data_IF_827859775289
#
_entry.id   IF_827859775289
#
_cell.length_a   1.000
_cell.length_b   1.000
_cell.length_c   1.000
_cell.angle_alpha   90.00
_cell.angle_beta   90.00
_cell.angle_gamma   90.00
#
_symmetry.space_group_name_H-M   'P 1'
#
loop_
_entity.id
_entity.type
_entity.pdbx_description
1 polymer ?
#
# COMPACT_ATOMS: atom_id res chain seq x y z
N UNK A 1 17.91 19.48 7.78
CA UNK A 1 18.71 19.48 6.07
C UNK A 1 19.98 19.98 6.17
N UNK A 2 21.39 19.45 5.98
CA UNK A 2 22.59 19.79 5.79
C UNK A 2 22.48 21.47 5.27
N UNK A 3 23.26 22.25 5.19
CA UNK A 3 23.56 23.66 5.08
C UNK A 3 23.27 23.75 3.42
N UNK A 4 23.85 22.41 2.54
CA UNK A 4 23.98 22.73 0.93
C UNK A 4 22.99 21.86 0.44
N UNK A 5 21.35 21.81 1.19
CA UNK A 5 20.46 20.55 0.53
C UNK A 5 20.41 19.23 -0.01
N UNK A 6 21.61 18.93 0.50
CA UNK A 6 22.52 17.42 0.62
C UNK A 6 21.21 16.89 1.43
N UNK A 7 20.33 16.00 1.17
CA UNK A 7 20.43 15.08 2.57
C UNK A 7 21.56 13.52 2.74
N UNK A 8 21.71 13.27 3.66
CA UNK A 8 22.29 12.13 3.79
C UNK A 8 21.82 10.75 3.31
N UNK A 9 20.37 10.83 3.63
CA UNK A 9 19.58 9.52 3.03
C UNK A 9 18.21 9.76 3.08
N UNK A 10 17.90 10.06 1.90
CA UNK A 10 16.53 10.13 0.81
C UNK A 10 16.19 8.76 0.80
N UNK A 11 14.51 8.66 1.54
CA UNK A 11 13.57 7.52 1.69
C UNK A 11 12.75 7.58 0.70
N UNK A 12 12.40 6.71 -0.19
CA UNK A 12 11.25 6.54 -1.10
C UNK A 12 9.88 5.84 -0.86
N UNK A 13 9.16 6.25 -0.14
CA UNK A 13 7.34 6.19 0.19
C UNK A 13 7.60 6.16 1.89
N UNK A 14 6.82 6.42 2.02
CA UNK A 14 5.98 6.91 3.70
C UNK A 14 5.45 5.84 4.62
N UNK A 15 5.34 4.67 3.47
CA UNK A 15 4.42 3.64 4.95
C UNK A 15 5.48 3.36 5.78
N UNK A 16 4.87 1.93 6.44
CA UNK A 16 5.40 2.08 7.50
C UNK A 16 7.02 1.59 7.89
N UNK A 17 7.03 0.44 6.62
CA UNK A 17 8.63 0.53 6.61
C UNK A 17 9.90 2.06 6.38
N UNK A 18 9.02 2.53 5.50
CA UNK A 18 9.73 4.13 5.25
C UNK A 18 9.85 4.99 6.72
N UNK A 19 8.73 5.34 7.28
CA UNK A 19 8.84 5.67 8.53
C UNK A 19 9.62 4.75 9.55
N UNK A 20 9.77 3.44 9.57
CA UNK A 20 10.63 2.98 10.50
C UNK A 20 12.10 3.51 9.89
N UNK A 21 12.60 3.21 8.45
CA UNK A 21 13.57 4.46 7.73
C UNK A 21 13.75 5.11 8.29
N UNK A 22 13.06 5.96 8.64
CA UNK A 22 13.35 7.34 9.13
C UNK A 22 13.82 7.60 9.86
N UNK A 23 12.97 6.79 11.41
CA UNK A 23 13.77 6.83 12.62
C UNK A 23 14.90 6.67 12.91
N UNK A 24 15.29 5.04 12.33
CA UNK A 24 16.43 4.81 12.45
C UNK A 24 17.55 5.62 11.79
N UNK A 25 17.44 5.93 11.03
CA UNK A 25 18.22 6.92 10.26
C UNK A 25 18.73 8.20 10.90
N UNK A 26 17.61 8.76 11.26
CA UNK A 26 17.71 10.07 12.17
C UNK A 26 17.95 9.79 13.65
N UNK A 27 18.06 8.37 13.89
CA UNK A 27 18.61 8.24 15.77
C UNK A 27 20.10 8.49 15.50
N UNK A 28 20.41 8.11 14.23
CA UNK A 28 22.01 8.12 14.03
C UNK A 28 22.58 9.43 13.74
N UNK A 29 22.09 10.19 13.56
CA UNK A 29 22.02 11.43 13.31
C UNK A 29 22.02 11.74 11.91
N UNK A 30 22.11 10.82 11.16
CA UNK A 30 21.60 11.39 9.68
C UNK A 30 20.53 12.44 9.08
N UNK A 31 20.86 13.24 8.39
CA UNK A 31 19.64 13.59 7.83
C UNK A 31 18.93 13.49 6.75
N UNK A 32 17.33 13.35 7.08
CA UNK A 32 16.98 12.51 6.18
C UNK A 32 15.63 12.84 5.59
N UNK A 33 15.67 13.02 4.04
CA UNK A 33 14.38 13.33 3.24
C UNK A 33 13.33 11.79 2.40
N UNK A 34 12.05 12.14 3.28
CA UNK A 34 11.11 11.54 2.71
C UNK A 34 10.18 12.00 1.30
N UNK A 35 10.19 11.42 0.30
CA UNK A 35 9.31 11.28 -0.92
C UNK A 35 8.48 10.76 -0.68
N UNK A 36 7.22 10.78 -0.63
CA UNK A 36 5.76 9.93 -0.94
C UNK A 36 5.12 10.13 -2.08
N UNK A 37 4.30 9.36 -3.09
CA UNK A 37 3.48 9.64 -3.96
C UNK A 37 2.00 9.94 -4.02
N UNK A 38 1.72 9.46 -2.45
CA UNK A 38 0.49 9.96 -2.36
C UNK A 38 0.49 11.50 -1.45
N UNK A 39 -0.65 11.73 -1.16
CA UNK A 39 -0.73 13.32 -0.70
C UNK A 39 -0.71 13.00 1.21
N UNK A 40 -0.63 11.68 1.50
CA UNK A 40 -0.24 11.27 3.18
C UNK A 40 0.52 10.16 3.20
N UNK A 41 0.73 10.02 4.82
CA UNK A 41 1.73 9.33 4.89
C UNK A 41 0.84 8.17 5.25
N UNK A 42 1.82 6.74 5.36
CA UNK A 42 0.69 5.42 5.39
C UNK A 42 1.23 4.33 5.11
N UNK A 43 1.35 5.16 3.53
CA UNK A 43 1.54 4.02 2.27
C UNK A 43 0.04 3.37 1.91
N UNK A 44 -0.15 1.97 1.60
CA UNK A 44 -1.03 1.00 1.30
C UNK A 44 -2.13 0.93 2.88
N UNK A 45 -1.25 0.86 4.06
CA UNK A 45 -2.24 0.87 5.25
C UNK A 45 -3.09 2.16 5.36
N UNK A 46 -2.72 3.23 5.27
CA UNK A 46 -3.81 4.56 4.91
C UNK A 46 -4.49 4.37 3.79
N UNK A 47 -4.01 4.06 2.58
CA UNK A 47 -4.42 4.52 1.25
C UNK A 47 -5.56 2.96 1.14
N UNK A 48 -5.70 1.83 1.51
CA UNK A 48 -5.71 0.81 1.11
C UNK A 48 -7.36 0.35 2.62
N UNK A 49 -6.93 0.35 3.11
CA UNK A 49 -7.64 -0.44 4.68
C UNK A 49 -7.26 0.58 5.89
N UNK A 50 -7.48 1.75 6.18
CA UNK A 50 -7.45 2.86 7.20
C UNK A 50 -8.25 1.83 8.52
N UNK A 51 -9.52 0.77 8.14
CA UNK A 51 -10.38 0.88 9.32
C UNK A 51 -9.96 -0.78 9.45
N UNK A 52 -9.05 -1.56 8.72
CA UNK A 52 -8.92 -2.60 9.59
C UNK A 52 -8.11 -2.80 10.09
N UNK A 53 -8.46 -4.21 11.01
CA UNK A 53 -7.43 -4.55 12.02
C UNK A 53 -6.26 -5.02 11.44
N UNK A 54 -4.86 -4.54 11.50
CA UNK A 54 -3.51 -5.71 11.55
C UNK A 54 -3.05 -6.02 12.93
N UNK A 55 -2.98 -7.55 12.33
CA UNK A 55 -2.55 -8.33 13.42
C UNK A 55 -0.74 -9.37 13.22
N UNK A 56 -0.22 -8.73 12.64
CA UNK A 56 1.14 -8.66 12.11
C UNK A 56 2.67 -7.81 12.64
N UNK A 57 1.98 -7.30 13.66
CA UNK A 57 2.88 -6.21 13.97
C UNK A 57 3.22 -6.30 15.95
N UNK A 58 4.35 -6.53 15.88
CA UNK A 58 4.97 -7.27 17.24
C UNK A 58 4.50 -6.05 18.02
N UNK A 59 4.13 -6.69 19.51
CA UNK A 59 3.82 -5.21 20.55
C UNK A 59 2.16 -4.85 20.12
N UNK A 60 1.58 -5.38 19.06
CA UNK A 60 -0.04 -5.06 19.42
C UNK A 60 -0.73 -6.59 18.30
N UNK A 61 -1.23 -7.06 19.89
CA UNK A 61 -2.41 -8.69 19.43
C UNK A 61 -3.33 -7.37 18.49
N UNK A 62 -3.32 -6.98 18.27
CA UNK A 62 -4.68 -6.50 16.93
C UNK A 62 -4.27 -4.71 17.25
N UNK A 63 -4.24 -4.06 16.14
CA UNK A 63 -4.15 -2.54 16.04
C UNK A 63 -4.88 -2.10 14.77
N UNK A 64 -5.78 -0.89 14.88
CA UNK A 64 -6.79 -0.15 13.97
C UNK A 64 -5.04 0.19 12.54
N UNK A 65 -5.73 0.02 11.32
CA UNK A 65 -4.38 0.34 10.54
C UNK A 65 -4.43 2.19 10.62
N UNK A 66 -5.21 3.01 10.97
CA UNK A 66 -4.80 4.49 11.04
C UNK A 66 -4.12 4.32 12.37
N UNK A 67 -4.64 4.02 13.14
CA UNK A 67 -3.79 4.12 14.59
C UNK A 67 -2.14 3.94 14.42
N UNK A 68 -2.16 2.91 13.48
CA UNK A 68 -1.03 2.22 13.03
C UNK A 68 0.30 3.05 12.69
N UNK A 69 -0.38 3.65 11.93
CA UNK A 69 0.45 4.86 10.97
C UNK A 69 0.33 6.01 11.59
N UNK A 70 -0.61 6.41 12.87
CA UNK A 70 -0.62 7.85 13.68
C UNK A 70 0.86 7.45 14.44
N UNK A 71 1.00 5.73 15.12
CA UNK A 71 1.78 5.93 15.93
C UNK A 71 3.58 5.51 14.64
N UNK A 72 3.26 4.89 13.94
CA UNK A 72 4.56 5.11 13.40
C UNK A 72 5.46 6.26 12.55
N UNK A 73 4.45 7.16 12.23
CA UNK A 73 4.63 8.43 12.05
C UNK A 73 5.04 9.08 13.32
N UNK A 74 4.08 8.96 14.37
CA UNK A 74 5.19 9.82 15.62
C UNK A 74 6.17 9.48 16.14
N UNK A 75 6.70 8.08 15.64
CA UNK A 75 8.13 7.50 15.74
C UNK A 75 9.17 7.84 14.68
N UNK A 76 8.68 7.70 13.13
CA UNK A 76 9.45 8.17 12.27
C UNK A 76 10.04 9.60 12.05
N UNK A 77 9.29 10.75 12.61
CA UNK A 77 9.39 12.27 12.73
C UNK A 77 10.00 12.67 13.54
N UNK A 78 9.97 11.74 14.30
CA UNK A 78 11.15 12.24 16.10
C UNK A 78 12.16 13.36 15.40
N UNK A 79 12.62 13.09 14.73
CA UNK A 79 14.36 13.67 14.44
C UNK A 79 14.01 14.69 13.08
N UNK A 80 12.46 15.17 12.71
CA UNK A 80 12.49 16.26 11.73
C UNK A 80 13.00 15.85 10.43
N UNK A 81 12.54 14.63 9.91
CA UNK A 81 12.88 14.50 8.74
C UNK A 81 12.16 15.59 7.70
N UNK A 82 12.80 16.17 6.36
CA UNK A 82 11.85 16.56 5.53
C UNK A 82 10.88 15.86 4.97
N UNK A 83 9.79 16.16 4.75
CA UNK A 83 8.87 15.29 4.32
C UNK A 83 8.27 16.16 2.76
N UNK A 84 8.05 15.24 1.55
CA UNK A 84 7.94 15.51 0.15
C UNK A 84 6.14 14.74 0.39
N UNK A 85 5.14 14.94 0.27
CA UNK A 85 3.60 14.67 -0.90
C UNK A 85 3.63 14.83 -1.85
N UNK A 86 2.74 14.19 -2.54
CA UNK A 86 2.11 14.32 -3.21
C UNK A 86 3.64 14.32 -4.69
N UNK A 87 4.38 13.68 -4.66
CA UNK A 87 6.06 13.62 -5.22
C UNK A 87 6.21 11.81 -5.99
N UNK A 88 5.97 11.97 -7.05
CA UNK A 88 6.27 10.75 -8.00
C UNK A 88 7.73 10.88 -8.13
N UNK A 89 8.66 9.98 -7.84
CA UNK A 89 9.92 9.57 -8.55
C UNK A 89 9.66 9.22 -9.91
N UNK A 90 11.22 10.08 -10.42
CA UNK A 90 11.20 9.81 -11.99
C UNK A 90 12.28 9.44 -12.71
N UNK A 91 13.30 9.82 -12.01
CA UNK A 91 14.67 9.37 -12.43
C UNK A 91 15.62 9.75 -10.99
N UNK A 92 17.10 8.85 -11.29
CA UNK A 92 17.73 8.61 -10.50
C UNK A 92 18.94 8.38 -11.38
N UNK A 93 19.94 9.81 -10.96
CA UNK A 93 21.70 9.97 -11.55
C UNK A 93 22.40 10.16 -10.25
N UNK A 94 23.55 9.19 -10.80
CA UNK A 94 24.31 9.45 -9.95
C UNK A 94 25.52 10.84 -10.61
N UNK A 95 25.78 11.32 -9.44
CA UNK A 95 26.83 12.54 -9.82
C UNK A 95 27.63 12.47 -9.02
N UNK A 96 29.39 13.25 -9.47
CA UNK A 96 30.36 13.20 -8.61
C UNK A 96 30.69 14.82 -8.26
N UNK A 97 30.16 15.11 -6.98
CA UNK A 97 30.72 16.56 -7.05
C UNK A 97 31.50 17.01 -6.18
N UNK A 98 32.59 17.63 -5.99
CA UNK A 98 33.92 17.85 -4.96
C UNK A 98 34.47 16.32 -4.81
N UNK A 99 34.56 15.49 -5.82
CA UNK A 99 35.16 13.55 -5.12
C UNK A 99 33.96 13.25 -4.31
N UNK A 100 32.85 14.04 -4.06
CA UNK A 100 31.91 13.00 -3.22
C UNK A 100 30.84 12.78 -4.29
N UNK A 101 30.58 11.07 -3.93
CA UNK A 101 29.44 10.47 -4.69
C UNK A 101 27.87 10.80 -4.15
N UNK A 102 27.57 11.18 -5.49
CA UNK A 102 25.80 12.02 -4.57
C UNK A 102 24.81 10.91 -5.92
N UNK A 103 23.35 11.10 -5.43
CA UNK A 103 22.64 10.71 -6.18
C UNK A 103 21.54 12.15 -6.50
N UNK A 104 21.18 11.99 -7.47
CA UNK A 104 19.99 13.13 -7.70
C UNK A 104 18.46 12.77 -8.08
N UNK A 105 17.49 12.79 -7.62
CA UNK A 105 16.11 12.22 -7.51
C UNK A 105 15.54 13.53 -7.82
N UNK A 106 14.94 13.50 -9.75
CA UNK A 106 13.60 13.83 -10.34
C UNK A 106 12.31 13.45 -9.94
N UNK A 107 11.42 14.21 -9.48
CA UNK A 107 10.43 14.19 -9.59
C UNK A 107 9.40 14.62 -10.48
N UNK A 108 7.53 14.38 -10.55
CA UNK A 108 6.62 14.41 -11.38
C UNK A 108 6.73 16.29 -11.20
N UNK A 109 6.83 16.84 -9.83
CA UNK A 109 6.63 17.77 -9.09
C UNK A 109 7.91 18.55 -8.59
N UNK A 110 9.12 18.26 -8.72
CA UNK A 110 10.41 18.84 -8.44
C UNK A 110 11.61 18.28 -8.66
N UNK A 111 12.61 18.26 -7.94
CA UNK A 111 13.64 18.11 -7.77
C UNK A 111 14.56 19.05 -8.71
N UNK A 112 16.08 18.36 -8.83
CA UNK A 112 16.62 17.39 -8.74
C UNK A 112 16.85 17.71 -6.72
N UNK A 113 16.42 16.80 -6.51
CA UNK A 113 16.78 16.44 -5.12
C UNK A 113 17.77 15.48 -4.92
N UNK A 114 19.25 16.13 -3.97
CA UNK A 114 20.33 15.36 -3.38
C UNK A 114 20.52 14.17 -2.40
N UNK A 115 21.01 13.82 -2.48
CA UNK A 115 21.37 12.86 -1.97
C UNK A 115 22.24 11.49 -1.49
N UNK A 116 23.10 11.45 -0.41
CA UNK A 116 24.43 10.45 -0.44
C UNK A 116 24.03 8.76 0.12
N UNK A 117 22.87 8.49 -0.12
CA UNK A 117 22.27 7.22 -0.03
C UNK A 117 20.72 7.01 -0.33
N UNK A 118 20.11 6.22 -0.59
CA UNK A 118 18.67 5.93 -0.60
C UNK A 118 18.25 4.49 -0.41
N UNK A 119 17.08 4.73 0.56
CA UNK A 119 16.50 4.19 1.11
C UNK A 119 14.70 3.46 0.69
N UNK A 120 14.89 2.64 -0.36
CA UNK A 120 13.40 2.34 -1.15
C UNK A 120 12.47 1.98 -0.26
N UNK A 121 11.51 2.44 -0.08
CA UNK A 121 10.48 1.33 0.64
C UNK A 121 9.16 1.47 -0.06
N UNK A 122 9.09 1.84 -1.34
CA UNK A 122 8.15 1.65 -2.20
C UNK A 122 7.02 0.77 -1.87
N UNK A 123 6.55 -0.42 -0.93
CA UNK A 123 6.24 -1.19 -1.06
C UNK A 123 5.95 -1.98 -2.11
N UNK A 124 4.30 -2.34 -2.64
CA UNK A 124 4.22 -2.91 -4.41
C UNK A 124 4.19 -1.84 -5.22
N UNK A 125 5.00 -0.81 -5.13
CA UNK A 125 5.02 0.50 -5.70
C UNK A 125 3.65 1.17 -6.30
N UNK A 126 3.54 1.64 -7.30
CA UNK A 126 2.56 2.26 -7.66
C UNK A 126 1.01 1.08 -7.90
N UNK A 127 0.11 1.32 -7.33
CA UNK A 127 -1.22 0.17 -7.18
C UNK A 127 -2.04 0.95 -7.85
N UNK A 128 -2.78 0.34 -8.71
CA UNK A 128 -3.86 0.69 -9.49
C UNK A 128 -4.68 0.01 -9.49
N UNK A 129 -6.11 -0.22 -8.87
CA UNK A 129 -7.25 -1.01 -8.36
C UNK A 129 -7.60 -1.46 -10.09
N UNK A 130 -8.14 -3.19 -9.87
CA UNK A 130 -8.23 -3.89 -11.33
C UNK A 130 -9.78 -3.05 -10.93
N UNK A 131 -10.00 -2.47 -12.39
CA UNK A 131 -11.42 -1.93 -12.85
C UNK A 131 -12.30 -3.28 -13.10
N UNK A 132 -13.50 -3.58 -13.33
CA UNK A 132 -14.52 -3.93 -13.54
C UNK A 132 -14.00 -4.14 -15.12
N UNK A 133 -14.51 -5.43 -16.05
CA UNK A 133 -14.58 -4.63 -17.33
C UNK A 133 -15.34 -4.18 -18.08
N UNK A 134 -16.17 -3.26 -17.48
CA UNK A 134 -17.22 -1.99 -18.20
C UNK A 134 -16.80 -1.01 -18.80
N UNK A 135 -17.03 -0.87 -19.95
CA UNK A 135 -17.18 0.31 -20.60
C UNK A 135 -17.44 1.55 -20.10
N UNK A 136 -16.26 2.36 -19.95
CA UNK A 136 -17.35 3.49 -19.56
C UNK A 136 -17.17 3.92 -17.65
N UNK A 137 -16.57 2.35 -17.14
CA UNK A 137 -16.93 2.39 -15.78
C UNK A 137 -16.52 3.89 -14.93
N UNK A 138 -15.40 4.65 -15.68
CA UNK A 138 -14.68 5.72 -14.87
C UNK A 138 -15.51 6.80 -14.83
N UNK A 139 -16.59 6.79 -15.46
CA UNK A 139 -17.66 8.07 -15.46
C UNK A 139 -18.33 7.86 -14.33
N UNK A 140 -18.21 6.79 -13.89
CA UNK A 140 -18.85 6.25 -12.43
C UNK A 140 -18.00 6.50 -11.20
N UNK A 141 -16.71 6.43 -11.43
CA UNK A 141 -15.94 7.06 -10.31
C UNK A 141 -16.25 8.29 -9.64
N UNK A 142 -16.69 8.27 -8.44
CA UNK A 142 -17.29 9.63 -7.83
C UNK A 142 -18.42 9.40 -7.35
N UNK A 143 -19.65 8.84 -8.22
CA UNK A 143 -20.87 8.81 -8.62
C UNK A 143 -21.35 7.19 -7.89
N UNK A 144 -20.69 7.07 -7.09
CA UNK A 144 -21.00 5.28 -6.73
C UNK A 144 -20.02 4.23 -6.47
N UNK A 145 -18.79 4.27 -7.69
CA UNK A 145 -18.27 2.89 -8.33
C UNK A 145 -16.59 3.27 -6.94
N UNK A 146 -16.53 2.69 -6.02
CA UNK A 146 -15.68 2.75 -5.14
C UNK A 146 -14.58 1.56 -5.37
N UNK A 147 -13.39 1.83 -4.84
CA UNK A 147 -12.20 0.42 -5.13
C UNK A 147 -11.69 0.49 -4.14
N UNK A 148 -11.91 1.21 -3.08
CA UNK A 148 -11.10 1.21 -1.34
C UNK A 148 -12.60 1.34 -0.45
N UNK A 149 -13.07 0.73 0.63
CA UNK A 149 -13.39 1.20 2.01
C UNK A 149 -13.04 2.19 2.66
N UNK A 150 -12.59 3.29 2.53
CA UNK A 150 -11.63 4.38 3.24
C UNK A 150 -12.25 4.76 4.67
N UNK A 151 -13.75 4.68 4.44
CA UNK A 151 -14.45 5.63 5.80
C UNK A 151 -16.24 4.65 5.57
N UNK A 152 -16.40 3.76 6.76
CA UNK A 152 -17.73 3.22 6.48
C UNK A 152 -18.49 3.71 6.47
N UNK A 153 -18.97 4.92 7.09
CA UNK A 153 -19.88 5.83 6.87
C UNK A 153 -20.36 6.46 5.37
N UNK A 154 -19.15 6.65 5.01
CA UNK A 154 -19.80 6.71 3.52
C UNK A 154 -20.93 6.09 3.00
N UNK A 155 -21.11 4.53 3.06
CA UNK A 155 -21.84 3.69 3.17
C UNK A 155 -23.22 3.31 4.13
N UNK A 156 -23.04 4.64 4.64
CA UNK A 156 -24.14 4.15 5.89
C UNK A 156 -26.05 3.88 5.20
N UNK A 157 -26.62 3.51 5.39
CA UNK A 157 -27.66 3.28 4.89
C UNK A 157 -27.95 3.44 3.69
N UNK A 158 -26.86 3.02 2.67
CA UNK A 158 -27.01 2.34 1.11
C UNK A 158 -26.90 1.29 1.15
N UNK A 159 -28.05 0.58 -0.13
CA UNK A 159 -27.90 -0.78 -0.82
C UNK A 159 -26.49 -0.77 -1.68
N UNK A 160 -25.35 -1.52 -0.43
CA UNK A 160 -24.33 -2.03 -1.59
C UNK A 160 -24.07 -3.23 -2.24
N UNK A 161 -23.12 -3.20 -3.28
CA UNK A 161 -22.55 -4.56 -4.06
C UNK A 161 -21.46 -4.39 -3.73
N UNK A 162 -20.72 -5.24 -3.52
CA UNK A 162 -19.63 -5.78 -3.76
C UNK A 162 -19.07 -7.18 -4.18
N UNK A 163 -18.29 -6.57 -5.44
CA UNK A 163 -17.48 -7.01 -6.21
C UNK A 163 -16.25 -7.76 -5.90
N UNK A 164 -15.84 -9.12 -5.78
CA UNK A 164 -14.41 -9.53 -5.08
C UNK A 164 -14.85 -11.04 -4.96
N UNK A 165 -13.77 -11.72 -4.41
CA UNK A 165 -13.96 -13.03 -3.90
C UNK A 165 -12.53 -13.68 -3.26
N UNK A 166 -11.72 -12.79 -2.90
CA UNK A 166 -10.40 -12.76 -1.67
C UNK A 166 -10.95 -11.93 -0.27
N UNK A 167 -10.39 -12.23 0.43
CA UNK A 167 -10.34 -11.80 2.25
C UNK A 167 -10.78 -10.32 1.90
N UNK A 168 -10.56 -9.44 0.91
CA UNK A 168 -10.90 -8.30 1.19
C UNK A 168 -12.60 -8.01 0.91
N UNK A 169 -12.85 -8.91 -0.63
CA UNK A 169 -14.42 -8.62 -0.59
C UNK A 169 -14.97 -9.66 1.14
N UNK A 170 -14.77 -10.60 1.13
CA UNK A 170 -15.48 -11.01 2.44
C UNK A 170 -15.60 -9.83 3.74
N UNK A 171 -14.37 -9.90 3.92
CA UNK A 171 -14.04 -8.84 5.12
C UNK A 171 -15.11 -7.62 5.01
N UNK A 172 -14.92 -6.56 4.31
CA UNK A 172 -16.08 -5.61 3.62
C UNK A 172 -17.48 -5.51 3.57
N UNK A 173 -17.43 -6.87 2.93
CA UNK A 173 -18.96 -7.55 3.27
C UNK A 173 -19.82 -8.32 4.79
N UNK A 174 -18.56 -7.76 6.05
CA UNK A 174 -18.47 -8.92 6.82
C UNK A 174 -18.90 -7.46 7.81
N UNK A 175 -17.72 -6.42 7.67
CA UNK A 175 -17.53 -5.34 8.05
C UNK A 175 -18.71 -4.12 7.97
N UNK A 176 -19.53 -4.36 6.72
CA UNK A 176 -20.48 -2.95 6.64
C UNK A 176 -21.83 -3.70 7.26
N UNK A 177 -22.28 -4.38 7.41
CA UNK A 177 -23.21 -5.39 8.32
C UNK A 177 -24.19 -4.42 9.16
N UNK A 178 -23.25 -3.44 10.32
CA UNK A 178 -23.52 -2.70 10.86
C UNK A 178 -23.94 -0.57 10.10
N UNK A 179 -23.81 -0.88 8.96
CA UNK A 179 -23.33 0.42 8.12
C UNK A 179 -24.14 0.30 7.11
N UNK A 180 -24.39 -0.79 6.17
CA UNK A 180 -24.60 -0.68 4.52
C UNK A 180 -26.53 -1.22 5.05
N UNK A 181 -27.13 -0.69 4.08
CA UNK A 181 -28.35 -1.08 4.08
C UNK A 181 -29.06 -2.73 3.17
N UNK A 182 -29.29 -3.48 4.33
CA UNK A 182 -29.30 -5.34 4.10
C UNK A 182 -30.93 -5.32 2.69
N UNK A 183 -30.10 -6.33 2.09
CA UNK A 183 -28.87 -7.14 1.95
C UNK A 183 -27.50 -6.85 1.59
N UNK A 184 -26.65 -6.56 1.91
CA UNK A 184 -25.49 -6.48 1.19
C UNK A 184 -25.08 -7.90 -0.03
N UNK A 185 -25.10 -7.08 -1.31
CA UNK A 185 -24.95 -8.54 -2.43
C UNK A 185 -23.59 -8.54 -2.85
N UNK A 186 -22.97 -9.75 -2.58
CA UNK A 186 -21.45 -10.28 -2.83
C UNK A 186 -21.48 -11.24 -3.76
N UNK A 187 -20.41 -10.24 -5.56
CA UNK A 187 -20.81 -11.00 -6.63
C UNK A 187 -19.25 -11.34 -6.53
N UNK A 188 -19.53 -12.62 -6.96
CA UNK A 188 -18.13 -13.50 -7.21
C UNK A 188 -18.15 -14.64 -8.82
N UNK A 189 -16.92 -14.30 -9.85
CA UNK A 189 -17.12 -14.81 -10.57
C UNK A 189 -16.53 -16.28 -10.63
N UNK A 190 -16.98 -16.86 -9.28
CA UNK A 190 -16.49 -18.32 -9.45
C UNK A 190 -17.26 -18.99 -8.33
N UNK A 191 -17.72 -20.18 -8.18
CA UNK A 191 -18.26 -20.91 -7.55
C UNK A 191 -17.55 -20.89 -6.08
N UNK A 192 -15.74 -20.49 -5.91
CA UNK A 192 -15.48 -20.88 -4.72
C UNK A 192 -14.86 -19.33 -4.48
N UNK A 193 -14.47 -19.13 -3.32
CA UNK A 193 -14.02 -18.09 -2.74
C UNK A 193 -12.40 -18.53 -2.35
N UNK A 194 -11.36 -17.39 -2.68
CA UNK A 194 -10.23 -17.53 -1.97
C UNK A 194 -9.79 -16.95 -0.77
N UNK A 195 -10.66 -16.67 -0.18
CA UNK A 195 -10.87 -16.09 1.57
C UNK A 195 -10.93 -17.25 2.04
N UNK A 196 -10.69 -16.70 3.47
CA UNK A 196 -10.80 -17.74 4.59
C UNK A 196 -12.00 -18.16 4.68
N UNK A 197 -11.61 -19.74 4.90
CA UNK A 197 -13.07 -20.25 5.47
C UNK A 197 -13.89 -19.73 6.16
N UNK A 198 -13.29 -19.48 7.32
CA UNK A 198 -13.91 -18.67 8.32
C UNK A 198 -15.05 -17.64 7.88
N UNK A 199 -14.39 -16.72 7.33
CA UNK A 199 -14.93 -15.72 6.35
C UNK A 199 -15.95 -15.96 5.43
N UNK A 200 -16.06 -16.91 4.90
CA UNK A 200 -17.07 -17.50 3.68
C UNK A 200 -18.44 -17.92 4.76
N UNK A 201 -17.99 -19.03 5.98
CA UNK A 201 -19.03 -19.24 6.68
C UNK A 201 -20.01 -18.11 6.83
N UNK A 202 -19.19 -16.93 7.64
CA UNK A 202 -19.90 -16.37 8.52
C UNK A 202 -21.20 -15.35 7.11
N UNK A 203 -20.37 -14.85 6.03
CA UNK A 203 -21.41 -14.46 5.01
C UNK A 203 -22.36 -15.30 4.57
N UNK A 204 -22.11 -16.96 4.58
CA UNK A 204 -23.03 -17.51 4.34
C UNK A 204 -24.52 -17.83 5.71
N UNK A 205 -23.86 -18.01 6.71
CA UNK A 205 -24.41 -17.63 7.60
C UNK A 205 -25.81 -16.43 7.45
N UNK A 206 -24.96 -14.77 7.53
CA UNK A 206 -25.30 -13.84 7.64
C UNK A 206 -26.66 -13.76 5.91
N UNK A 207 -26.38 -14.86 4.94
CA UNK A 207 -26.85 -15.20 3.31
C UNK A 207 -28.60 -15.64 4.58
N UNK A 208 -28.04 -16.86 5.00
CA UNK A 208 -29.09 -17.31 5.72
C UNK A 208 -29.76 -16.33 6.81
N UNK A 209 -29.67 -15.38 7.46
CA UNK A 209 -30.64 -14.53 7.98
C UNK A 209 -31.15 -13.47 6.81
N UNK A 210 -30.92 -13.40 5.71
CA UNK A 210 -31.70 -12.42 4.81
C UNK A 210 -30.75 -11.03 4.54
N UNK A 211 -29.45 -10.98 5.20
CA UNK A 211 -28.39 -9.80 5.44
C UNK A 211 -27.37 -10.00 5.27
N UNK A 212 -26.92 -10.75 3.60
CA UNK A 212 -26.25 -11.00 2.43
C UNK A 212 -26.72 -11.54 1.21
N UNK A 213 -26.69 -11.60 0.29
CA UNK A 213 -26.87 -12.22 -0.99
C UNK A 213 -25.77 -12.41 -1.51
N UNK A 214 -25.52 -13.85 -1.99
CA UNK A 214 -24.32 -14.08 -2.37
C UNK A 214 -24.78 -14.40 -3.91
N UNK A 215 -24.01 -14.08 -5.32
CA UNK A 215 -24.22 -14.20 -6.14
C UNK A 215 -22.89 -15.15 -6.93
N UNK A 216 -22.82 -16.50 -6.98
CA UNK A 216 -21.87 -16.89 -7.39
C UNK A 216 -22.41 -17.79 -8.36
N UNK A 217 -21.69 -18.09 -9.38
CA UNK A 217 -20.99 -17.88 -10.55
C UNK A 217 -21.22 -16.30 -11.19
N UNK A 218 -21.45 -15.52 -10.80
CA UNK A 218 -21.51 -14.21 -11.29
C UNK A 218 -20.77 -13.11 -11.44
N UNK A 219 -21.03 -12.14 -12.32
CA UNK A 219 -20.70 -10.68 -12.65
C UNK A 219 -20.91 -9.48 -13.26
N UNK A 220 -20.97 -8.54 -12.85
CA UNK A 220 -21.38 -7.18 -12.81
C UNK A 220 -21.20 -7.03 -14.50
N UNK A 221 -22.14 -6.74 -15.13
CA UNK A 221 -21.99 -6.33 -16.57
C UNK A 221 -22.58 -4.87 -16.96
N UNK A 222 -23.93 -4.15 -16.44
CA UNK A 222 -23.49 -2.94 -16.90
C UNK A 222 -23.72 -2.41 -15.45
N UNK A 223 -23.83 -1.10 -15.59
CA UNK A 223 -24.56 0.19 -14.30
C UNK A 223 -25.71 0.98 -14.90
N UNK A 224 -26.24 1.19 -13.98
CA UNK A 224 -27.45 1.83 -14.48
C UNK A 224 -27.57 3.14 -13.16
N UNK A 225 -28.47 4.04 -13.62
CA UNK A 225 -28.82 5.34 -12.92
C UNK A 225 -28.86 6.82 -14.16
N UNK A 226 -28.91 7.47 -13.18
CA UNK A 226 -28.75 9.13 -13.59
C UNK A 226 -28.09 9.86 -12.78
N UNK A 227 -27.11 10.32 -13.23
CA UNK A 227 -25.63 11.05 -12.46
C UNK A 227 -25.03 10.52 -11.00
N UNK A 228 -25.89 9.03 -10.98
CA UNK A 228 -25.15 8.38 -9.75
C UNK A 228 -26.11 6.75 -9.82
N UNK A 229 -25.29 6.05 -9.38
CA UNK A 229 -25.55 4.94 -10.14
C UNK A 229 -26.70 4.53 -8.92
N UNK A 230 -27.99 3.66 -9.67
CA UNK A 230 -28.80 3.18 -8.89
C UNK A 230 -28.96 1.65 -9.05
N UNK A 231 -28.76 0.84 -10.06
CA UNK A 231 -28.88 -0.28 -10.10
C UNK A 231 -27.58 -1.24 -10.91
N UNK A 232 -27.28 -2.72 -10.58
CA UNK A 232 -26.29 -3.27 -11.49
C UNK A 232 -27.00 -4.69 -11.96
N UNK A 233 -26.65 -4.59 -13.06
CA UNK A 233 -26.84 -6.29 -13.83
C UNK A 233 -25.74 -6.84 -13.64
N UNK A 234 -26.25 -8.22 -12.84
CA UNK A 234 -25.52 -9.65 -12.59
C UNK A 234 -26.00 -10.50 -13.35
N UNK A 235 -25.06 -11.11 -14.64
CA UNK A 235 -25.20 -11.77 -15.37
C UNK A 235 -24.57 -13.58 -14.22
N UNK A 236 -25.05 -14.15 -14.32
CA UNK A 236 -24.74 -15.87 -13.79
C UNK A 236 -23.58 -16.16 -15.04
N UNK A 237 -22.80 -16.84 -15.16
CA UNK A 237 -21.45 -16.98 -16.07
C UNK A 237 -21.90 -18.28 -16.82
N UNK A 238 -22.88 -19.39 -16.28
CA UNK A 238 -22.77 -20.65 -16.83
C UNK A 238 -24.18 -20.33 -16.91
N UNK A 239 -25.62 -19.87 -16.24
CA UNK A 239 -26.88 -19.77 -17.65
C UNK A 239 -27.02 -18.73 -18.56
N UNK A 240 -26.09 -17.53 -18.44
CA UNK A 240 -26.45 -16.32 -19.06
C UNK A 240 -27.78 -15.72 -18.19
N UNK A 241 -28.33 -16.10 -17.38
CA UNK A 241 -29.32 -15.42 -16.79
C UNK A 241 -28.54 -14.16 -16.40
N UNK A 242 -29.66 -12.88 -16.24
CA UNK A 242 -29.17 -11.74 -16.07
C UNK A 242 -30.27 -10.75 -14.95
N UNK A 243 -30.34 -10.71 -13.59
CA UNK A 243 -30.96 -9.73 -12.67
C UNK A 243 -30.49 -8.75 -12.27
N UNK A 244 -31.11 -7.68 -12.58
CA UNK A 244 -30.96 -6.26 -12.29
C UNK A 244 -31.24 -6.01 -10.34
N UNK A 245 -29.99 -5.31 -9.78
CA UNK A 245 -29.86 -5.84 -8.64
C UNK A 245 -29.56 -4.18 -8.16
N UNK A 246 -30.86 -3.19 -6.90
CA UNK A 246 -30.40 -2.00 -7.05
C UNK A 246 -28.95 -1.88 -5.99
N UNK A 247 -28.52 -0.58 -6.61
CA UNK A 247 -26.92 -0.14 -6.01
C UNK A 247 -26.76 1.06 -6.51
N UNK A 248 -27.02 1.87 -5.01
CA UNK A 248 -26.09 2.75 -4.14
C UNK A 248 -24.94 2.94 -4.21
N UNK A 249 -23.94 1.98 -3.62
CA UNK A 249 -22.92 1.61 -3.63
C UNK A 249 -22.22 0.33 -4.62
N UNK A 250 -21.29 0.68 -5.35
CA UNK A 250 -20.54 -1.11 -5.74
C UNK A 250 -19.12 -0.70 -5.67
N UNK A 251 -18.98 -1.63 -4.79
CA UNK A 251 -17.12 -1.55 -4.11
C UNK A 251 -16.77 -2.62 -5.24
N UNK A 252 -15.43 -2.66 -5.55
CA UNK A 252 -15.02 -3.12 -6.15
C UNK A 252 -13.49 -3.54 -5.45
N UNK A 253 -13.89 -5.05 -5.33
CA UNK A 253 -12.48 -5.35 -4.61
C UNK A 253 -11.53 -6.45 -5.10
N UNK A 254 -11.33 -6.39 -6.13
CA UNK A 254 -10.47 -7.33 -7.55
C UNK A 254 -9.24 -7.29 -7.29
N UNK A 255 -8.42 -6.50 -6.38
CA UNK A 255 -7.26 -6.88 -6.25
C UNK A 255 -6.38 -5.51 -6.98
N UNK A 256 -4.99 -5.60 -7.12
CA UNK A 256 -4.40 -4.32 -7.93
C UNK A 256 -3.34 -4.83 -8.81
N UNK A 257 -2.86 -4.28 -9.91
CA UNK A 257 -2.25 -4.10 -10.79
C UNK A 257 -0.98 -3.01 -9.93
N UNK A 258 0.11 -3.72 -9.64
CA UNK A 258 1.33 -3.09 -8.95
C UNK A 258 2.46 -3.17 -9.66
N UNK A 259 3.40 -1.97 -9.80
CA UNK A 259 4.29 -1.90 -10.74
C UNK A 259 5.25 -0.95 -10.09
N UNK A 260 6.56 -1.27 -10.48
CA UNK A 260 7.73 0.00 -9.42
C UNK A 260 7.71 1.06 -9.93
N UNK A 261 6.97 1.39 -11.23
CA UNK A 261 7.26 2.77 -11.86
C UNK A 261 8.38 3.21 -12.77
N UNK A 262 9.38 4.28 -12.92
CA UNK A 262 10.40 4.53 -12.89
C UNK A 262 11.43 3.50 -12.56
N UNK A 263 11.25 3.04 -11.14
CA UNK A 263 12.61 2.49 -10.06
C UNK A 263 12.71 1.42 -11.34
N UNK A 264 12.03 0.95 -11.94
CA UNK A 264 12.28 -0.44 -12.75
C UNK A 264 13.47 -0.30 -13.84
N UNK A 265 13.30 0.79 -14.24
CA UNK A 265 14.40 1.61 -15.04
C UNK A 265 15.84 1.77 -14.84
N UNK A 266 15.95 1.94 -13.36
CA UNK A 266 16.91 2.50 -12.22
C UNK A 266 18.28 1.65 -12.43
N UNK A 267 18.11 0.51 -13.19
CA UNK A 267 19.22 -0.60 -13.79
C UNK A 267 19.21 -1.24 -12.24
N UNK A 268 18.52 -1.83 -11.34
CA UNK A 268 18.18 -2.32 -10.22
C UNK A 268 17.91 -4.21 -10.71
N UNK A 269 19.06 -4.56 -10.51
CA UNK A 269 18.65 -6.30 -10.90
C UNK A 269 17.13 -6.53 -9.83
N UNK A 270 16.35 -8.00 -10.40
CA UNK A 270 14.85 -7.72 -9.95
C UNK A 270 14.95 -9.23 -9.07
N UNK A 271 14.20 -9.63 -8.08
CA UNK A 271 13.70 -10.92 -7.28
C UNK A 271 12.71 -11.52 -8.20
N UNK A 272 12.62 -12.45 -9.34
CA UNK A 272 11.06 -12.47 -9.33
C UNK A 272 10.75 -11.24 -10.83
N UNK A 273 9.50 -10.77 -10.56
CA UNK A 273 8.95 -10.09 -11.38
C UNK A 273 8.71 -8.52 -10.73
N UNK A 274 9.00 -7.85 -10.02
CA UNK A 274 8.33 -7.17 -8.86
C UNK A 274 9.03 -6.58 -7.73
N UNK A 275 10.19 -7.33 -7.10
CA UNK A 275 10.79 -6.91 -6.01
C UNK A 275 12.22 -6.97 -6.51
N UNK A 276 13.24 -5.91 -5.41
CA UNK A 276 14.43 -5.13 -5.66
C UNK A 276 15.50 -6.48 -5.37
N UNK A 277 16.21 -6.90 -5.94
CA UNK A 277 17.11 -7.65 -5.22
C UNK A 277 17.87 -7.16 -4.20
N UNK A 278 18.20 -7.31 -3.23
CA UNK A 278 18.73 -7.06 -2.08
C UNK A 278 19.91 -8.26 -1.73
N UNK A 279 20.83 -8.13 -0.80
CA UNK A 279 21.67 -8.42 0.30
C UNK A 279 21.35 -8.57 1.42
N UNK A 280 20.30 -9.89 2.47
CA UNK A 280 19.04 -9.50 3.02
C UNK A 280 20.21 -9.32 4.41
N UNK A 281 21.69 -9.67 4.56
CA UNK A 281 22.84 -8.85 5.85
C UNK A 281 23.18 -7.54 5.84
N UNK A 282 22.75 -7.09 4.76
CA UNK A 282 23.05 -5.05 4.73
C UNK A 282 21.56 -4.25 4.21
N UNK A 283 20.22 -4.92 3.46
CA UNK A 283 19.82 -4.85 2.26
C UNK A 283 19.99 -3.92 1.61
N UNK A 284 21.17 -3.84 1.04
CA UNK A 284 22.10 -2.82 0.01
C UNK A 284 21.40 -4.00 -1.43
N UNK A 285 20.79 -3.03 -2.74
CA UNK A 285 20.65 -3.26 -3.92
C UNK A 285 21.94 -3.70 -4.58
N UNK A 286 22.07 -3.99 -6.09
CA UNK A 286 22.66 -4.23 -7.00
C UNK A 286 23.80 -2.47 -6.82
N UNK A 287 23.18 -1.76 -7.06
CA UNK A 287 23.18 -0.58 -6.90
C UNK A 287 24.24 0.13 -5.88
N UNK A 288 25.44 0.06 -5.38
CA UNK A 288 25.78 0.49 -4.48
C UNK A 288 25.32 1.76 -4.30
N UNK A 289 25.13 2.06 -2.72
CA UNK A 289 24.90 3.09 -1.96
C UNK A 289 22.86 3.10 -1.91
N UNK A 290 22.47 2.16 -3.01
CA UNK A 290 20.53 1.85 -3.19
C UNK A 290 20.55 0.89 -2.25
N UNK A 291 19.35 1.12 -1.48
CA UNK A 291 19.22 0.20 -0.52
C UNK A 291 17.59 0.12 -0.53
N UNK A 292 17.01 -1.36 -0.07
CA UNK A 292 15.49 -1.42 -0.49
C UNK A 292 15.16 -2.15 0.46
N UNK A 293 13.89 -2.03 1.51
CA UNK A 293 13.71 -2.71 2.65
C UNK A 293 11.33 -2.64 2.65
N UNK A 294 10.78 -3.80 3.07
CA UNK A 294 9.48 -3.98 3.22
C UNK A 294 9.14 -5.22 1.68
N UNK A 295 7.96 -4.77 1.17
CA UNK A 295 7.51 -5.72 0.12
C UNK A 295 8.20 -4.95 -1.10
N UNK A 296 9.29 -4.09 -1.53
CA UNK A 296 9.77 -3.78 -2.32
C UNK A 296 11.06 -4.93 -2.76
N UNK A 297 11.34 -4.96 -1.52
CA UNK A 297 12.77 -5.87 -0.76
C UNK A 297 12.90 -7.44 -1.75
N UNK A 298 13.28 -8.04 -2.09
CA UNK A 298 13.33 -9.40 -2.96
C UNK A 298 14.69 -10.43 -2.18
N UNK A 299 14.75 -11.67 -1.73
CA UNK A 299 15.69 -12.23 -1.71
C UNK A 299 14.88 -13.67 -1.47
N UNK A 300 15.67 -14.78 -1.33
CA UNK A 300 14.64 -15.91 -1.32
C UNK A 300 14.57 -16.21 0.12
N UNK A 301 13.38 -16.71 0.76
CA UNK A 301 12.83 -16.93 1.99
C UNK A 301 11.72 -15.37 2.36
N UNK A 302 12.53 -14.63 1.16
CA UNK A 302 11.64 -13.46 1.96
C UNK A 302 9.86 -13.42 2.53
N UNK A 303 9.61 -13.06 3.39
CA UNK A 303 8.20 -13.13 3.76
C UNK A 303 7.37 -11.74 3.70
N UNK A 304 6.73 -11.11 3.51
CA UNK A 304 5.99 -9.79 3.06
C UNK A 304 5.31 -9.48 3.92
N UNK A 305 5.54 -8.80 5.30
CA UNK A 305 5.09 -8.20 6.53
C UNK A 305 5.39 -6.88 7.29
N UNK A 306 4.31 -6.43 7.60
CA UNK A 306 4.93 -5.06 8.10
C UNK A 306 6.31 -5.07 9.09
N UNK A 307 5.96 -6.41 10.07
CA UNK A 307 7.40 -6.32 10.72
C UNK A 307 8.75 -6.86 10.76
N UNK A 308 8.43 -7.65 8.97
CA UNK A 308 9.82 -7.88 8.61
C UNK A 308 10.39 -6.25 7.98
N UNK A 309 9.51 -6.01 7.36
CA UNK A 309 10.00 -4.39 6.46
C UNK A 309 10.44 -3.50 7.51
N UNK A 310 10.21 -3.50 8.93
CA UNK A 310 10.62 -2.29 9.69
C UNK A 310 11.82 -2.96 10.09
N UNK A 311 11.94 -4.28 10.08
CA UNK A 311 13.47 -4.88 10.29
C UNK A 311 14.15 -4.85 9.30
N UNK A 312 13.99 -4.75 8.46
CA UNK A 312 15.39 -4.39 7.09
C UNK A 312 15.35 -3.52 6.90
N UNK A 313 13.86 -2.27 7.22
CA UNK A 313 14.59 -0.43 7.42
C UNK A 313 15.65 -0.24 8.49
N UNK A 314 15.71 -0.98 9.68
CA UNK A 314 16.84 -0.83 10.85
C UNK A 314 17.78 -1.47 10.01
N UNK A 315 17.97 -2.35 9.25
CA UNK A 315 19.05 -2.43 8.72
C UNK A 315 19.80 -2.03 7.85
N UNK A 316 18.65 -1.58 6.69
CA UNK A 316 18.98 -0.54 5.55
C UNK A 316 19.52 0.55 6.49
N UNK A 317 18.84 1.46 7.36
CA UNK A 317 19.62 2.79 7.20
C UNK A 317 20.50 2.68 7.80
N UNK A 318 21.15 1.60 9.27
CA UNK A 318 22.48 1.39 9.71
C UNK A 318 23.73 1.15 8.64
N UNK A 319 23.19 0.42 7.78
CA UNK A 319 24.20 0.28 6.70
C UNK A 319 24.36 1.21 5.88
N UNK A 320 23.81 2.47 5.33
CA UNK A 320 23.64 3.29 4.21
C UNK A 320 24.56 4.57 5.35
N UNK A 321 23.99 4.67 6.71
CA UNK A 321 25.03 5.92 7.45
C UNK A 321 26.19 5.19 8.00
N UNK A 322 26.70 4.01 7.97
CA UNK A 322 28.36 3.02 7.75
C UNK A 322 28.65 3.72 6.34
N UNK A 323 27.97 3.61 5.44
CA UNK A 323 28.84 3.60 4.48
C UNK A 323 29.05 5.18 4.16
N UNK A 324 27.94 5.84 4.54
CA UNK A 324 27.97 7.74 4.78
C UNK A 324 29.63 8.39 5.12
N UNK A 325 29.88 7.66 6.14
CA UNK A 325 30.59 8.03 7.34
C UNK A 325 31.98 6.77 6.99
N UNK A 326 31.78 5.98 6.04
CA UNK A 326 33.04 5.09 5.93
C UNK A 326 33.58 4.14 6.94
N UNK A 327 32.69 4.52 8.18
CA UNK A 327 33.02 3.23 9.41
C UNK A 327 31.47 2.50 10.10
N UNK A 328 31.97 1.68 10.44
CA UNK A 328 30.84 0.60 10.68
C UNK A 328 29.75 1.60 12.03
N UNK A 329 29.04 1.55 11.96
CA UNK A 329 27.96 2.19 13.18
C UNK A 329 27.59 1.22 14.06
N UNK A 330 27.88 1.30 15.12
CA UNK A 330 27.11 0.56 15.84
C UNK A 330 25.94 1.11 16.94
N UNK A 331 24.61 0.29 16.82
CA UNK A 331 23.51 1.14 17.09
C UNK A 331 24.08 1.29 18.92
N UNK A 332 24.06 2.45 19.42
CA UNK A 332 24.25 3.07 20.36
C UNK A 332 22.43 2.53 21.23
N UNK A 333 22.23 1.47 22.28
CA UNK A 333 20.60 1.58 22.80
C UNK A 333 21.29 1.94 24.13
N UNK A 334 20.54 3.53 24.19
CA UNK A 334 21.09 3.87 25.66
C UNK A 334 18.91 3.25 26.09
N UNK A 335 18.79 2.95 27.46
CA UNK A 335 18.20 2.52 27.93
C UNK A 335 17.85 3.86 29.59
N UNK A 336 18.58 4.51 29.07
CA UNK A 336 18.68 5.93 30.12
C UNK A 336 17.92 6.91 29.90
#
# INVERSE_FOLDING_TARGET
MSENGVADITILGAGPTGLAAAYYAGHRDASVRIIESLEQLGGQVAAVYPEKHVYDVAGHPKILGTKLIELCADQGLQYGPEVLLGEEVQTLERLNQNGEELFAIGTDNGGPYLSRALIITAGHGAFEPRKLGIEGIEAWEDKGVHYFVREKDVFRDRTCVIVGGGDSALDWTLGLQDTARPPIALVHRRDNFRALESSVNEARSLEGEGRVRIFTPCEVRELHGDGSIQAVSIENTKTGEVEQVECEALITLLGFHSHLGAIADWGLQLEGKRQIKIDPTTCETTLAGVYAAGDVAGYPGKITLITIGMGEAAIAANNAVARIRGEKVQPKYSTD
#
